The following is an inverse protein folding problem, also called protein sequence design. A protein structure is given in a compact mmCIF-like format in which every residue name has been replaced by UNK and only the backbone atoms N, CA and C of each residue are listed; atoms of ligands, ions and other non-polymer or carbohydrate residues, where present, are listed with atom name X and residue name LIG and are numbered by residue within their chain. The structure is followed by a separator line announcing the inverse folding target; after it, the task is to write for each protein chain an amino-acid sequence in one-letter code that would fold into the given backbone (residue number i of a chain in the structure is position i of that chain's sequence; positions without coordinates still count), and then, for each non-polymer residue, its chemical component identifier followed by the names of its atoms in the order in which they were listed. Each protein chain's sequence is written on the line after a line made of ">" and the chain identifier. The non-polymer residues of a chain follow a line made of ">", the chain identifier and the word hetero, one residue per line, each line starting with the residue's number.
data_IF_616580280752
#
_entry.id   IF_616580280752
#
_cell.length_a   1.000
_cell.length_b   1.000
_cell.length_c   1.000
_cell.angle_alpha   90.00
_cell.angle_beta   90.00
_cell.angle_gamma   90.00
#
_symmetry.space_group_name_H-M   'P 1'
#
loop_
_entity.id
_entity.type
_entity.pdbx_description
1 polymer ?
#
# COMPACT_ATOMS: atom_id res chain seq x y z
N UNK A 1 -7.03 23.28 46.32
CA UNK A 1 -7.58 22.91 45.24
C UNK A 1 -6.70 23.57 43.81
N UNK A 2 -5.45 24.12 43.93
CA UNK A 2 -4.57 24.04 42.42
C UNK A 2 -4.01 22.75 42.04
N UNK A 3 -4.36 21.62 42.68
CA UNK A 3 -3.52 20.61 41.88
C UNK A 3 -4.49 19.58 41.01
N UNK A 4 -5.37 20.10 41.66
CA UNK A 4 -6.66 19.28 40.83
C UNK A 4 -6.82 19.65 39.34
N UNK A 5 -6.64 20.65 39.07
CA UNK A 5 -6.86 21.43 37.72
C UNK A 5 -5.93 21.00 36.71
N UNK A 6 -4.13 21.08 37.46
CA UNK A 6 -3.35 20.03 36.53
C UNK A 6 -3.55 19.05 36.05
N UNK A 7 -3.86 17.72 36.85
CA UNK A 7 -4.00 16.69 36.63
C UNK A 7 -5.83 16.59 35.54
N UNK A 8 -6.19 17.37 35.46
CA UNK A 8 -7.37 17.71 34.30
C UNK A 8 -7.39 18.12 33.32
N UNK A 9 -6.19 18.75 33.50
CA UNK A 9 -5.75 19.08 32.15
C UNK A 9 -4.54 18.01 31.17
N UNK A 10 -3.86 17.59 32.15
CA UNK A 10 -2.99 16.51 31.73
C UNK A 10 -3.77 15.00 30.85
N UNK A 11 -4.39 14.77 31.64
CA UNK A 11 -5.56 14.07 31.11
C UNK A 11 -6.14 14.38 29.82
N UNK A 12 -7.07 15.34 29.58
CA UNK A 12 -7.65 16.10 28.51
C UNK A 12 -6.45 15.74 27.65
N UNK A 13 -5.14 16.20 27.35
CA UNK A 13 -3.93 16.35 26.60
C UNK A 13 -3.95 15.30 25.89
N UNK A 14 -3.30 14.18 26.90
CA UNK A 14 -3.40 12.30 26.59
C UNK A 14 -4.60 11.82 25.43
N UNK A 15 -5.42 12.79 26.03
CA UNK A 15 -6.96 11.87 25.35
C UNK A 15 -7.04 12.57 24.03
N UNK A 16 -7.11 14.04 23.98
CA UNK A 16 -6.44 14.88 22.33
C UNK A 16 -5.86 13.86 21.75
N UNK A 17 -4.03 13.62 22.21
CA UNK A 17 -3.46 12.91 21.64
C UNK A 17 -3.70 11.76 20.71
N UNK A 18 -4.21 10.70 21.55
CA UNK A 18 -4.54 9.71 21.31
C UNK A 18 -5.98 9.45 20.23
N UNK A 19 -7.23 10.26 20.37
CA UNK A 19 -7.47 11.00 19.10
C UNK A 19 -6.95 11.38 17.83
N UNK A 20 -6.40 12.16 17.82
CA UNK A 20 -5.31 12.26 16.79
C UNK A 20 -4.73 11.49 15.88
N UNK A 21 -4.27 10.89 16.64
CA UNK A 21 -3.01 9.17 16.53
C UNK A 21 -4.17 8.13 15.76
N UNK A 22 -5.88 8.01 15.96
CA UNK A 22 -6.42 6.77 15.97
C UNK A 22 -7.03 7.15 14.57
N UNK A 23 -7.48 8.83 14.28
CA UNK A 23 -7.92 9.70 13.47
C UNK A 23 -6.62 9.63 12.21
N UNK A 24 -5.90 9.43 11.93
CA UNK A 24 -5.10 9.42 11.77
C UNK A 24 -4.92 7.57 10.78
N UNK A 25 -4.71 6.89 11.22
CA UNK A 25 -4.84 5.25 11.02
C UNK A 25 -6.28 5.21 10.21
N UNK A 26 -7.57 5.77 10.93
CA UNK A 26 -8.28 5.61 9.83
C UNK A 26 -8.50 6.39 8.68
N UNK A 27 -7.59 7.10 8.60
CA UNK A 27 -7.46 8.11 7.30
C UNK A 27 -6.92 7.41 6.20
N UNK A 28 -5.36 6.79 6.76
CA UNK A 28 -4.81 5.89 6.10
C UNK A 28 -5.52 4.70 5.68
N UNK A 29 -6.33 4.02 6.42
CA UNK A 29 -7.33 2.72 5.72
C UNK A 29 -7.98 3.52 4.65
N UNK A 30 -8.40 4.49 4.69
CA UNK A 30 -9.56 4.85 3.24
C UNK A 30 -8.89 5.36 2.53
N UNK A 31 -7.74 5.98 2.61
CA UNK A 31 -6.60 5.82 1.23
C UNK A 31 -6.46 4.43 1.04
N UNK A 32 -5.97 3.67 1.49
CA UNK A 32 -5.35 2.59 1.03
C UNK A 32 -6.64 1.57 0.42
N UNK A 33 -7.70 1.42 0.57
CA UNK A 33 -9.14 1.32 0.37
C UNK A 33 -9.23 1.98 -1.10
N UNK A 34 -9.35 3.37 -1.13
CA UNK A 34 -9.23 4.20 -2.34
C UNK A 34 -8.06 3.64 -3.58
N UNK A 35 -7.04 3.25 -3.11
CA UNK A 35 -5.84 3.03 -3.71
C UNK A 35 -6.08 2.05 -4.96
N UNK A 36 -6.72 0.95 -3.42
CA UNK A 36 -7.33 -0.66 -4.06
C UNK A 36 -8.52 -0.58 -5.14
N UNK A 37 -9.55 0.26 -4.91
CA UNK A 37 -10.42 0.35 -5.97
C UNK A 37 -9.54 1.19 -7.01
N UNK A 38 -9.27 2.25 -7.47
CA UNK A 38 -8.42 2.84 -7.89
C UNK A 38 -7.51 2.05 -9.23
N UNK A 39 -6.75 1.07 -8.44
CA UNK A 39 -5.68 0.13 -8.83
C UNK A 39 -6.28 -1.00 -9.66
N UNK A 40 -7.66 -1.72 -8.77
CA UNK A 40 -8.59 -2.36 -9.71
C UNK A 40 -8.87 -1.79 -10.84
N UNK A 41 -9.50 -0.58 -10.91
CA UNK A 41 -10.25 -0.19 -12.21
C UNK A 41 -8.88 0.21 -13.59
N UNK A 42 -7.32 0.17 -13.21
CA UNK A 42 -6.86 -0.10 -13.94
C UNK A 42 -5.99 -1.69 -14.23
N UNK A 43 -6.57 -2.51 -13.20
CA UNK A 43 -6.30 -4.04 -13.69
C UNK A 43 -7.64 -4.33 -14.69
N UNK A 44 -8.93 -3.82 -14.45
CA UNK A 44 -10.02 -4.11 -15.07
C UNK A 44 -9.95 -3.60 -16.75
N UNK A 45 -9.34 -2.42 -16.80
CA UNK A 45 -9.24 -1.56 -17.99
C UNK A 45 -8.48 -2.19 -19.41
N UNK A 46 -7.15 -2.83 -18.60
CA UNK A 46 -6.47 -3.52 -19.42
C UNK A 46 -7.00 -4.78 -19.69
N UNK A 47 -7.00 -5.00 -21.40
CA UNK A 47 -7.61 -6.14 -21.89
C UNK A 47 -6.39 -7.23 -21.35
N UNK A 48 -6.95 -8.52 -21.60
CA UNK A 48 -6.08 -9.71 -21.37
C UNK A 48 -4.72 -9.62 -21.68
N UNK A 49 -4.86 -9.68 -23.11
CA UNK A 49 -3.41 -9.68 -23.81
C UNK A 49 -2.77 -8.63 -23.37
N UNK A 50 -3.14 -7.38 -23.03
CA UNK A 50 -2.18 -5.87 -22.52
C UNK A 50 -1.56 -6.38 -21.52
N UNK A 51 -1.71 -7.65 -20.34
CA UNK A 51 -1.30 -8.18 -19.00
C UNK A 51 0.14 -8.16 -19.61
N UNK A 52 0.77 -9.12 -20.64
CA UNK A 52 2.11 -9.35 -21.10
C UNK A 52 3.24 -8.00 -21.96
N UNK A 53 2.34 -7.42 -22.04
CA UNK A 53 2.59 -5.98 -23.18
C UNK A 53 3.65 -5.71 -22.45
N UNK A 54 4.69 -5.13 -23.37
CA UNK A 54 6.36 -4.74 -22.70
C UNK A 54 6.92 -3.40 -23.95
N UNK A 55 6.77 -2.17 -23.01
CA UNK A 55 7.03 -1.08 -23.99
C UNK A 55 8.27 -0.68 -24.76
N UNK A 56 9.47 -1.38 -24.04
CA UNK A 56 10.72 -1.77 -24.06
C UNK A 56 10.76 -2.82 -24.03
N UNK A 57 12.08 -3.68 -24.02
CA UNK A 57 12.77 -5.16 -23.74
C UNK A 57 13.43 -4.59 -21.92
N UNK A 58 13.80 -3.29 -21.36
CA UNK A 58 14.00 -3.70 -20.42
C UNK A 58 12.89 -2.85 -19.82
N UNK A 59 11.30 -2.17 -19.91
CA UNK A 59 10.76 -2.27 -19.15
C UNK A 59 10.11 -3.98 -18.51
N UNK A 60 9.51 -3.68 -17.69
CA UNK A 60 8.54 -4.93 -16.77
C UNK A 60 7.19 -4.39 -17.95
N UNK A 61 6.81 -5.80 -17.75
CA UNK A 61 5.46 -5.85 -18.70
C UNK A 61 4.11 -5.34 -17.91
N UNK A 62 3.05 -4.79 -17.90
CA UNK A 62 1.43 -4.21 -17.31
C UNK A 62 1.71 -5.40 -16.05
N UNK A 63 1.74 -6.96 -16.00
CA UNK A 63 1.67 -7.59 -14.93
C UNK A 63 2.80 -7.61 -14.14
N UNK A 64 3.74 -7.52 -14.48
CA UNK A 64 5.08 -7.33 -13.37
C UNK A 64 5.09 -6.48 -12.82
N UNK A 65 4.86 -5.14 -13.63
CA UNK A 65 4.54 -3.76 -12.59
C UNK A 65 3.40 -4.01 -11.60
N UNK A 66 2.41 -4.69 -12.06
CA UNK A 66 1.12 -4.57 -10.66
C UNK A 66 2.31 -6.03 -9.91
N UNK A 67 2.55 -6.75 -10.22
CA UNK A 67 3.55 -8.31 -8.68
C UNK A 67 4.28 -7.59 -8.42
N UNK A 68 5.25 -6.70 -8.86
CA UNK A 68 6.11 -5.99 -8.00
C UNK A 68 5.82 -5.08 -7.19
N UNK A 69 4.89 -4.22 -7.30
CA UNK A 69 4.66 -3.48 -5.78
C UNK A 69 3.76 -4.26 -4.72
N UNK A 70 3.46 -5.29 -5.24
CA UNK A 70 2.43 -6.33 -4.92
C UNK A 70 3.31 -7.14 -3.48
N UNK A 71 4.44 -7.53 -4.33
CA UNK A 71 5.34 -8.43 -3.59
C UNK A 71 5.89 -7.07 -2.35
N UNK A 72 6.18 -6.16 -2.45
CA UNK A 72 6.67 -4.71 -1.27
C UNK A 72 5.81 -4.82 -0.52
N UNK A 73 4.31 -4.67 -0.54
CA UNK A 73 3.01 -4.83 0.23
C UNK A 73 3.43 -6.21 0.84
N UNK A 74 3.98 -7.63 0.45
CA UNK A 74 3.61 -8.21 1.49
C UNK A 74 5.04 -8.44 2.45
N UNK A 75 6.38 -7.92 1.64
CA UNK A 75 7.32 -7.86 1.84
C UNK A 75 7.80 -6.48 3.27
N UNK A 76 6.71 -5.68 2.88
CA UNK A 76 7.05 -4.30 4.19
C UNK A 76 6.01 -4.26 4.97
N UNK A 77 4.88 -4.45 4.66
CA UNK A 77 3.40 -4.46 5.67
C UNK A 77 3.84 -4.69 6.73
N UNK A 78 4.65 -6.05 7.15
CA UNK A 78 4.75 -7.06 8.29
C UNK A 78 5.70 -6.43 9.39
N UNK A 79 6.37 -5.26 8.77
CA UNK A 79 7.31 -4.49 9.54
C UNK A 79 6.73 -3.49 10.21
N UNK A 80 5.58 -3.19 9.71
CA UNK A 80 5.03 -1.92 10.57
C UNK A 80 3.73 -2.79 11.52
N UNK A 81 3.15 -3.68 10.71
CA UNK A 81 1.78 -4.04 11.41
C UNK A 81 1.65 -5.67 12.23
N UNK A 82 3.22 -6.08 11.91
CA UNK A 82 2.96 -7.47 12.60
C UNK A 82 2.32 -8.78 12.18
N UNK A 83 1.48 -8.71 10.97
CA UNK A 83 1.02 -9.84 10.62
C UNK A 83 1.90 -10.49 9.39
N UNK A 84 2.08 -11.74 9.76
CA UNK A 84 2.91 -12.47 8.73
C UNK A 84 2.47 -12.39 7.55
N UNK A 85 3.16 -12.41 6.71
CA UNK A 85 2.91 -12.34 5.22
C UNK A 85 2.44 -13.94 4.70
N UNK A 86 1.76 -13.94 4.03
CA UNK A 86 1.12 -15.73 3.64
C UNK A 86 2.07 -16.19 1.88
N UNK A 87 2.85 -15.08 2.07
CA UNK A 87 3.61 -15.77 0.94
C UNK A 87 4.98 -15.30 0.80
N UNK A 88 5.88 -16.12 0.06
CA UNK A 88 7.47 -15.73 0.37
C UNK A 88 7.58 -14.38 -0.42
N UNK A 89 8.83 -13.86 -0.06
CA UNK A 89 9.48 -12.97 -0.61
C UNK A 89 9.50 -13.00 -2.13
N UNK A 90 9.15 -12.11 -3.04
CA UNK A 90 9.06 -12.58 -4.39
C UNK A 90 7.96 -13.43 -4.81
N UNK A 91 7.03 -13.89 -4.43
CA UNK A 91 6.77 -14.98 -5.10
C UNK A 91 5.51 -14.54 -5.49
N UNK A 92 4.59 -13.40 -5.51
CA UNK A 92 3.88 -12.54 -7.16
C UNK A 92 4.66 -12.61 -8.37
N UNK A 93 5.70 -11.39 -8.07
CA UNK A 93 6.94 -11.61 -9.30
C UNK A 93 7.06 -12.92 -9.81
N UNK A 94 7.36 -13.84 -9.33
CA UNK A 94 8.10 -14.99 -9.84
C UNK A 94 6.33 -15.97 -9.69
N UNK A 95 5.01 -15.49 -10.09
CA UNK A 95 4.51 -16.28 -10.57
C UNK A 95 4.34 -16.86 -11.77
N UNK A 96 4.14 -18.25 -12.15
CA UNK A 96 3.95 -18.39 -13.60
C UNK A 96 2.72 -18.38 -14.41
N UNK A 97 1.32 -18.07 -14.09
CA UNK A 97 0.41 -17.43 -14.36
C UNK A 97 0.36 -15.93 -13.64
N UNK A 98 0.87 -15.06 -14.65
CA UNK A 98 0.38 -13.89 -14.92
C UNK A 98 -0.30 -13.21 -15.89
N UNK A 99 -2.06 -14.03 -15.65
CA UNK A 99 -2.90 -14.03 -16.54
C UNK A 99 -3.88 -12.65 -16.05
N UNK A 100 -5.06 -12.36 -16.28
CA UNK A 100 -5.65 -10.77 -16.13
C UNK A 100 -6.25 -11.53 -14.58
N UNK A 101 -6.69 -12.65 -14.63
CA UNK A 101 -7.44 -13.21 -13.47
C UNK A 101 -6.75 -13.71 -12.12
N UNK A 102 -5.59 -14.41 -12.65
CA UNK A 102 -4.39 -14.47 -11.48
C UNK A 102 -3.89 -12.96 -10.81
N UNK A 103 -3.04 -11.80 -11.80
CA UNK A 103 -2.99 -11.00 -11.51
C UNK A 103 -3.16 -9.93 -10.86
N UNK A 104 -4.93 -9.89 -11.43
CA UNK A 104 -5.69 -9.19 -10.25
C UNK A 104 -6.21 -9.73 -8.78
N UNK A 105 -6.40 -10.99 -8.74
CA UNK A 105 -6.33 -12.07 -7.70
C UNK A 105 -5.17 -11.63 -6.52
N UNK A 106 -4.00 -11.81 -7.42
CA UNK A 106 -3.15 -11.38 -6.39
C UNK A 106 -2.22 -9.93 -5.78
N UNK A 107 -2.74 -8.92 -6.49
CA UNK A 107 -2.99 -7.52 -6.33
C UNK A 107 -3.82 -6.90 -5.46
N UNK A 108 -4.87 -7.69 -5.83
CA UNK A 108 -6.42 -7.22 -4.28
C UNK A 108 -6.24 -7.89 -3.10
N UNK A 109 -5.79 -9.07 -3.05
CA UNK A 109 -5.02 -9.87 -1.71
C UNK A 109 -3.48 -8.53 -1.22
N UNK A 110 -2.70 -8.49 -2.33
CA UNK A 110 -1.67 -7.44 -1.60
C UNK A 110 -2.32 -6.66 -0.73
N UNK A 111 -3.23 -5.82 -1.39
CA UNK A 111 -4.09 -4.49 -0.98
C UNK A 111 -4.74 -4.87 1.02
N UNK A 112 -5.28 -5.84 0.39
CA UNK A 112 -5.87 -6.38 1.74
C UNK A 112 -4.76 -6.64 2.64
N UNK A 113 -4.01 -7.48 2.99
CA UNK A 113 -3.07 -7.58 3.47
C UNK A 113 -2.57 -6.25 3.73
N UNK A 114 -2.05 -5.34 3.05
CA UNK A 114 -1.56 -4.01 3.77
C UNK A 114 -2.46 -3.29 5.08
N UNK A 115 -4.07 -3.41 4.27
CA UNK A 115 -4.70 -2.96 5.15
C UNK A 115 -4.93 -3.36 6.26
N UNK A 116 -5.40 -4.99 6.17
CA UNK A 116 -4.86 -5.60 7.54
C UNK A 116 -3.84 -5.07 8.20
N UNK A 117 -2.62 -4.98 7.86
CA UNK A 117 -1.76 -5.02 8.60
C UNK A 117 -2.02 -3.50 9.81
N UNK A 118 -2.09 -2.28 8.76
CA UNK A 118 -2.69 -1.19 9.55
C UNK A 118 -3.59 -1.53 10.48
N UNK A 119 -4.76 -2.17 10.03
CA UNK A 119 -5.97 -2.32 11.19
C UNK A 119 -5.44 -3.13 12.42
N UNK A 120 -4.42 -3.45 12.42
CA UNK A 120 -3.95 -4.75 13.65
C UNK A 120 -2.90 -3.88 14.47
N UNK A 121 -2.17 -2.48 14.21
CA UNK A 121 -1.58 -1.59 14.91
C UNK A 121 -2.27 -0.86 16.10
N UNK A 122 -1.75 -0.63 16.54
CA UNK A 122 -2.46 0.51 17.67
C UNK A 122 -2.11 1.85 18.00
N UNK A 123 -2.81 2.78 17.93
CA UNK A 123 -1.88 4.20 17.35
C UNK A 123 -0.90 4.75 18.00
N UNK A 124 -0.26 4.36 19.00
CA UNK A 124 0.95 4.20 19.63
C UNK A 124 2.02 3.95 18.63
N UNK A 125 1.78 2.64 17.81
CA UNK A 125 3.02 1.84 17.43
C UNK A 125 3.28 2.46 16.16
N UNK A 126 2.25 3.60 15.53
CA UNK A 126 2.51 4.55 14.14
C UNK A 126 3.99 5.52 14.36
N UNK A 127 4.32 5.55 15.66
CA UNK A 127 5.43 6.41 15.67
C UNK A 127 6.83 5.76 16.02
N UNK A 128 6.73 3.71 16.50
CA UNK A 128 7.48 3.44 16.61
C UNK A 128 8.51 3.82 15.49
N UNK A 129 9.67 3.23 15.94
CA UNK A 129 10.72 3.45 14.94
C UNK A 129 11.05 1.90 14.65
N UNK A 130 11.71 1.61 13.33
CA UNK A 130 12.06 0.48 12.79
C UNK A 130 13.74 0.93 11.72
N UNK A 131 14.30 -0.33 11.29
CA UNK A 131 15.28 -0.23 10.50
C UNK A 131 14.97 -1.45 9.65
N UNK A 132 15.17 -0.73 8.39
CA UNK A 132 14.84 -1.29 6.77
C UNK A 132 15.65 -1.90 6.32
N UNK A 133 15.93 -2.95 5.60
CA UNK A 133 16.68 -3.04 4.65
C UNK A 133 18.74 -2.99 5.64
N UNK A 134 18.41 -3.03 6.88
CA UNK A 134 19.62 -2.26 7.88
C UNK A 134 20.37 -1.43 7.49
N UNK A 135 19.47 -0.48 6.95
CA UNK A 135 19.92 0.51 6.02
C UNK A 135 18.85 2.05 6.72
N UNK A 136 18.16 2.16 6.21
CA UNK A 136 16.96 2.99 6.78
C UNK A 136 16.49 2.94 8.17
N UNK A 137 16.70 3.90 8.84
CA UNK A 137 15.74 4.46 10.10
C UNK A 137 14.64 5.05 9.67
N UNK A 138 13.16 4.85 10.51
CA UNK A 138 12.05 5.57 9.86
C UNK A 138 10.85 4.71 11.03
N UNK A 139 10.05 5.95 10.98
CA UNK A 139 8.67 5.16 11.62
C UNK A 139 7.92 4.31 11.34
N UNK A 140 7.23 3.58 11.81
CA UNK A 140 6.66 2.62 10.82
C UNK A 140 5.22 3.27 9.85
N UNK A 141 4.60 4.09 10.65
CA UNK A 141 4.25 4.95 9.70
C UNK A 141 4.57 5.66 8.63
N UNK A 142 5.68 6.22 8.68
CA UNK A 142 6.57 6.86 7.12
C UNK A 142 6.72 5.23 6.43
N UNK A 143 7.06 4.39 6.64
CA UNK A 143 7.30 2.78 6.23
C UNK A 143 5.94 2.46 5.34
N UNK A 144 4.76 3.01 6.33
CA UNK A 144 3.22 2.75 5.15
C UNK A 144 3.59 3.53 4.31
N UNK A 145 3.38 4.68 4.63
CA UNK A 145 3.75 5.88 3.42
C UNK A 145 4.56 5.93 2.50
N UNK A 146 5.73 4.67 2.26
CA UNK A 146 6.95 4.46 1.93
C UNK A 146 6.00 3.36 0.62
N UNK A 147 5.52 2.46 1.17
CA UNK A 147 4.89 1.39 0.58
C UNK A 147 3.45 2.23 -0.23
N UNK A 148 3.02 3.19 0.40
CA UNK A 148 1.54 3.94 -0.91
C UNK A 148 2.43 4.70 -1.81
N UNK A 149 3.28 5.71 -1.87
CA UNK A 149 4.08 6.10 -2.53
C UNK A 149 4.66 5.04 -3.60
N UNK A 150 5.13 3.70 -3.12
CA UNK A 150 5.97 2.86 -4.06
C UNK A 150 4.46 2.42 -5.33
N UNK A 151 3.60 1.77 -4.57
CA UNK A 151 2.11 1.47 -5.11
C UNK A 151 1.99 2.48 -6.77
N UNK A 152 1.58 3.97 -5.88
CA UNK A 152 1.09 5.02 -6.70
C UNK A 152 2.10 4.82 -7.80
N UNK A 153 3.54 5.04 -7.85
CA UNK A 153 4.62 5.39 -8.65
C UNK A 153 4.21 4.07 -9.69
N UNK A 154 3.99 2.77 -9.59
CA UNK A 154 4.22 2.02 -9.62
C UNK A 154 2.67 1.40 -11.11
N UNK A 155 1.73 1.69 -10.39
CA UNK A 155 0.54 2.40 -11.34
C UNK A 155 0.10 2.97 -12.24
N UNK A 156 1.02 4.41 -11.77
CA UNK A 156 1.21 5.76 -12.54
C UNK A 156 2.16 5.53 -13.97
N UNK A 157 3.10 4.53 -13.54
CA UNK A 157 4.16 4.15 -14.65
C UNK A 157 2.79 3.39 -15.92
N UNK A 158 2.46 2.59 -15.47
CA UNK A 158 1.05 1.64 -16.37
C UNK A 158 0.34 2.76 -17.47
N UNK A 159 0.28 3.85 -16.51
CA UNK A 159 -0.96 4.54 -17.88
C UNK A 159 -0.33 4.47 -19.38
N UNK A 160 1.31 4.64 -19.11
CA UNK A 160 1.83 4.79 -20.58
C UNK A 160 1.32 3.74 -21.14
N UNK A 161 1.22 2.04 -20.86
CA UNK A 161 0.76 1.23 -21.31
C UNK A 161 -0.06 1.10 -22.08
N UNK A 162 -1.35 2.04 -21.36
CA UNK A 162 -2.65 1.95 -21.95
C UNK A 162 -2.80 3.18 -23.22
N UNK A 163 -1.54 4.05 -23.53
CA UNK A 163 -2.03 5.05 -24.37
C UNK A 163 -1.07 4.63 -25.47
N UNK A 164 0.17 3.60 -25.33
CA UNK A 164 1.18 2.86 -26.30
C UNK A 164 -0.05 1.58 -27.07
N UNK A 165 -0.89 1.22 -26.20
CA UNK A 165 -2.06 0.26 -26.76
C UNK A 165 -3.29 0.85 -27.61
N UNK A 166 -3.37 2.04 -27.51
CA UNK A 166 -4.11 3.40 -27.76
C UNK A 166 -5.70 2.93 -26.88
N UNK A 167 -5.42 2.58 -25.87
CA UNK A 167 -6.93 2.15 -25.01
C UNK A 167 -6.78 3.69 -24.04
N UNK A 168 -7.79 4.13 -23.75
CA UNK A 168 -7.92 5.04 -22.99
C UNK A 168 -7.90 4.54 -21.21
N UNK A 169 -6.76 5.72 -20.63
CA UNK A 169 -6.31 5.11 -19.01
C UNK A 169 -7.88 5.60 -18.68
N UNK A 170 -8.01 4.43 -16.81
CA UNK A 170 -8.76 5.00 -15.79
C UNK A 170 -8.60 6.67 -15.46
N UNK A 171 -9.72 7.66 -15.17
CA UNK A 171 -9.39 8.68 -14.86
C UNK A 171 -8.59 8.37 -13.31
N UNK A 172 -8.55 9.92 -12.83
CA UNK A 172 -7.58 9.75 -11.78
C UNK A 172 -8.61 10.01 -10.64
N UNK A 173 -8.60 9.10 -9.44
CA UNK A 173 -8.92 8.76 -8.19
C UNK A 173 -8.70 8.99 -7.24
N UNK A 174 -8.08 10.42 -6.95
CA UNK A 174 -7.44 10.89 -5.68
C UNK A 174 -8.09 11.49 -4.65
N UNK A 175 -9.17 11.10 -4.63
CA UNK A 175 -10.24 11.85 -3.34
C UNK A 175 -11.33 10.97 -2.98
#
# INVERSE_FOLDING_TARGET
>A
MKKFKGLFIFFAMVSLSNFAKAQNADQMVKDWERAKLYTKHYLDAMPEDGYAFKPTPEMRTFAEHMLHFTDANYELAPLAGGLKSPIAPGASAKSADKSKAATTKMVMDGYDFVISNIKNMKPEQFQDTIKVFDKYVMTKATLLNKIFEHQTHHRGQTTVYFHLKGIIPPNEELF
#
